data_IF_454214062831
#
_entry.id   IF_454214062831
#
_cell.length_a   1.000
_cell.length_b   1.000
_cell.length_c   1.000
_cell.angle_alpha   90.00
_cell.angle_beta   90.00
_cell.angle_gamma   90.00
#
_symmetry.space_group_name_H-M   'P 1'
#
loop_
_entity.id
_entity.type
_entity.pdbx_description
1 polymer ?
#
# COMPACT_ATOMS: atom_id res chain seq x y z
N UNK A 1 31.94 7.64 32.49
CA UNK A 1 31.66 8.25 31.11
C UNK A 1 31.77 6.98 30.23
N UNK A 2 31.55 6.32 29.57
CA UNK A 2 31.96 5.27 28.92
C UNK A 2 31.85 5.43 27.46
N UNK A 3 33.39 5.33 26.63
CA UNK A 3 33.45 5.86 25.55
C UNK A 3 33.39 5.04 24.51
N UNK A 4 33.33 3.35 24.84
CA UNK A 4 33.18 2.32 23.85
C UNK A 4 31.61 1.86 23.19
N UNK A 5 30.79 2.82 23.45
CA UNK A 5 29.46 3.06 22.65
C UNK A 5 28.70 4.22 23.41
N UNK A 6 28.16 4.93 22.19
CA UNK A 6 27.50 5.86 21.86
C UNK A 6 25.94 5.50 21.97
N UNK A 7 25.52 5.49 23.08
CA UNK A 7 23.56 4.98 23.02
C UNK A 7 22.90 6.23 22.39
N UNK A 8 23.67 7.40 22.50
CA UNK A 8 22.39 8.25 21.86
C UNK A 8 22.73 8.40 20.11
N UNK A 9 23.92 8.20 19.54
CA UNK A 9 23.91 8.00 18.17
C UNK A 9 23.06 6.80 17.57
N UNK A 10 23.26 5.82 18.95
CA UNK A 10 22.61 4.24 18.42
C UNK A 10 20.75 4.71 17.93
N UNK A 11 20.51 5.08 18.90
CA UNK A 11 18.84 5.42 19.07
C UNK A 11 18.57 6.05 17.92
N UNK A 12 19.33 7.39 17.55
CA UNK A 12 19.22 8.26 16.55
C UNK A 12 19.28 7.29 14.95
N UNK A 13 20.39 6.66 15.11
CA UNK A 13 20.51 6.09 13.65
C UNK A 13 18.97 4.77 13.75
N UNK A 14 18.40 4.12 14.60
CA UNK A 14 17.35 3.38 14.66
C UNK A 14 16.21 4.28 14.52
N UNK A 15 16.35 5.57 15.04
CA UNK A 15 14.64 6.14 14.44
C UNK A 15 15.01 6.49 13.06
N UNK A 16 16.58 7.25 12.59
CA UNK A 16 16.11 7.61 10.85
C UNK A 16 15.82 6.26 10.22
N UNK A 17 16.62 5.14 10.99
CA UNK A 17 16.04 3.64 10.04
C UNK A 17 14.55 3.74 9.80
N UNK A 18 13.84 3.74 11.14
CA UNK A 18 12.05 3.80 11.15
C UNK A 18 11.82 4.67 10.57
N UNK A 19 12.36 5.69 10.08
CA UNK A 19 11.73 7.27 9.66
C UNK A 19 11.96 7.06 8.06
N UNK A 20 13.26 6.87 7.66
CA UNK A 20 13.42 5.79 5.96
C UNK A 20 12.39 4.79 5.63
N UNK A 21 12.11 4.00 6.68
CA UNK A 21 11.37 2.62 6.14
C UNK A 21 9.80 3.59 6.26
N UNK A 22 9.28 4.69 6.42
CA UNK A 22 8.28 5.25 6.81
C UNK A 22 7.94 6.54 5.30
N UNK A 23 8.99 6.67 5.15
CA UNK A 23 9.04 7.93 3.72
C UNK A 23 9.31 6.94 2.43
N UNK A 24 9.82 5.97 2.57
CA UNK A 24 9.63 5.07 1.44
C UNK A 24 8.27 4.35 1.02
N UNK A 25 7.54 3.97 2.19
CA UNK A 25 6.11 3.81 1.99
C UNK A 25 4.99 4.68 1.73
N UNK A 26 5.36 6.05 1.92
CA UNK A 26 4.90 7.07 2.02
C UNK A 26 5.32 7.24 0.14
N UNK A 27 5.96 7.34 -0.12
CA UNK A 27 6.75 7.61 -1.69
C UNK A 27 6.20 6.47 -2.53
N UNK A 28 5.99 5.14 -1.97
CA UNK A 28 5.08 4.26 -2.92
C UNK A 28 3.74 4.37 -3.33
N UNK A 29 2.96 5.09 -2.10
CA UNK A 29 1.78 5.41 -2.34
C UNK A 29 1.65 6.86 -3.07
N UNK A 30 2.40 7.78 -3.17
CA UNK A 30 2.15 8.90 -3.69
C UNK A 30 2.59 8.49 -5.38
N UNK A 31 3.49 7.63 -5.87
CA UNK A 31 3.95 7.37 -6.88
C UNK A 31 2.63 6.10 -7.69
N UNK A 32 2.21 5.57 -6.77
CA UNK A 32 0.84 4.32 -7.30
C UNK A 32 -0.21 4.91 -7.31
N UNK A 33 -0.27 6.43 -6.54
CA UNK A 33 -1.53 6.87 -6.36
C UNK A 33 -2.84 6.10 -5.68
N UNK A 34 -2.36 5.00 -5.16
CA UNK A 34 -3.69 4.36 -4.49
C UNK A 34 -2.83 3.88 -2.71
N UNK A 35 -3.86 4.12 -2.21
CA UNK A 35 -4.32 4.09 -0.40
C UNK A 35 -3.61 2.69 -0.16
N UNK A 36 -3.78 1.47 -0.91
CA UNK A 36 -3.73 0.21 -0.57
C UNK A 36 -2.55 -0.51 -1.67
N UNK A 37 -1.55 -0.43 -1.31
CA UNK A 37 -0.49 -0.99 -2.47
C UNK A 37 0.06 -2.53 -2.30
N UNK A 38 -0.35 -2.63 -0.99
CA UNK A 38 0.09 -4.35 -0.29
C UNK A 38 -0.77 -4.78 0.47
N UNK A 39 -0.97 -6.46 0.35
CA UNK A 39 -1.83 -6.49 1.54
C UNK A 39 -1.31 -6.67 2.84
N UNK A 40 -0.54 -6.24 2.72
CA UNK A 40 0.14 -6.02 4.75
C UNK A 40 -0.09 -4.17 5.09
N UNK A 41 -1.04 -3.61 4.26
CA UNK A 41 -1.35 -2.20 4.39
C UNK A 41 -2.74 -2.02 4.87
N UNK A 42 -3.70 -3.28 4.13
CA UNK A 42 -4.81 -3.34 4.84
C UNK A 42 -5.31 -4.56 3.67
N UNK A 43 -5.60 -5.79 4.42
CA UNK A 43 -5.69 -7.12 3.79
C UNK A 43 -7.20 -7.14 3.20
N UNK A 44 -8.15 -6.48 4.63
CA UNK A 44 -9.54 -6.74 3.91
C UNK A 44 -10.12 -6.01 3.41
N UNK A 45 -9.22 -4.37 3.38
CA UNK A 45 -9.30 -3.31 2.22
C UNK A 45 -9.03 -3.62 1.05
N UNK A 46 -7.84 -4.46 0.60
CA UNK A 46 -7.25 -5.05 -0.35
C UNK A 46 -8.31 -6.15 -1.28
N UNK A 47 -9.05 -7.29 -0.17
CA UNK A 47 -9.80 -7.66 -0.25
C UNK A 47 -11.04 -7.29 -1.11
N UNK A 48 -11.62 -6.54 -0.41
CA UNK A 48 -12.69 -5.96 -0.99
C UNK A 48 -12.68 -5.08 -2.49
N UNK A 49 -11.32 -4.27 -2.03
CA UNK A 49 -11.24 -3.56 -3.46
C UNK A 49 -11.33 -4.37 -4.60
N UNK A 50 -10.34 -5.71 -4.41
CA UNK A 50 -10.22 -6.89 -5.56
C UNK A 50 -11.81 -7.14 -6.05
N UNK A 51 -12.62 -7.23 -5.11
CA UNK A 51 -13.60 -8.07 -5.08
C UNK A 51 -14.65 -6.57 -5.81
N UNK A 52 -14.79 -5.59 -5.51
CA UNK A 52 -15.14 -4.49 -6.21
C UNK A 52 -14.82 -4.69 -8.01
N UNK A 53 -13.43 -4.54 -7.77
CA UNK A 53 -13.42 -4.55 -9.13
C UNK A 53 -13.34 -5.42 -10.00
N UNK A 54 -13.66 -7.03 -9.62
CA UNK A 54 -14.51 -8.04 -10.29
C UNK A 54 -15.52 -7.63 -10.50
N UNK A 55 -16.55 -7.79 -9.88
CA UNK A 55 -17.75 -6.85 -10.21
C UNK A 55 -18.05 -5.74 -10.97
N UNK A 56 -17.25 -4.88 -11.01
CA UNK A 56 -17.51 -3.89 -12.63
C UNK A 56 -17.21 -4.65 -13.97
N UNK A 57 -15.69 -5.02 -13.66
CA UNK A 57 -15.76 -6.31 -14.78
C UNK A 57 -16.79 -7.15 -15.31
N UNK A 58 -17.43 -7.91 -14.26
CA UNK A 58 -18.42 -8.44 -14.80
C UNK A 58 -19.65 -8.30 -15.20
N UNK A 59 -20.17 -6.70 -14.51
CA UNK A 59 -20.74 -5.70 -14.95
C UNK A 59 -20.76 -4.97 -16.35
N UNK A 60 -19.35 -4.77 -16.81
CA UNK A 60 -19.14 -4.04 -17.80
C UNK A 60 -19.57 -5.26 -19.01
N UNK A 61 -18.83 -6.61 -18.36
CA UNK A 61 -19.11 -7.71 -19.77
C UNK A 61 -20.67 -8.15 -20.20
N UNK A 62 -21.52 -7.89 -19.00
CA UNK A 62 -22.62 -8.12 -18.84
C UNK A 62 -23.84 -6.97 -19.69
N UNK A 63 -22.98 -5.22 -19.64
CA UNK A 63 -23.41 -4.23 -19.87
C UNK A 63 -23.49 -4.84 -21.53
N UNK A 64 -22.30 -5.37 -22.15
CA UNK A 64 -21.94 -5.13 -23.47
C UNK A 64 -22.71 -6.69 -24.14
N UNK A 65 -22.50 -7.60 -23.41
CA UNK A 65 -23.71 -8.75 -23.83
C UNK A 65 -24.91 -8.11 -24.44
N UNK A 66 -25.34 -7.59 -23.11
CA UNK A 66 -26.89 -6.87 -23.57
C UNK A 66 -27.09 -5.95 -24.77
N UNK A 67 -25.89 -4.99 -24.86
CA UNK A 67 -25.82 -4.53 -26.78
C UNK A 67 -25.99 -5.54 -27.53
N UNK A 68 -25.29 -6.44 -27.28
CA UNK A 68 -25.03 -7.37 -28.61
C UNK A 68 -26.47 -8.14 -28.47
N UNK A 69 -27.06 -8.27 -28.03
CA UNK A 69 -28.20 -9.21 -27.90
C UNK A 69 -29.52 -8.18 -28.60
N UNK A 70 -29.30 -7.08 -28.60
CA UNK A 70 -30.53 -5.82 -29.25
C UNK A 70 -30.19 -5.74 -30.46
#
# INVERSE_FOLDING_TARGET
MIINHNLSAMNSHRQLTINNGYQGKALEKLSSGYRINRAGDDAAGLAISEKMRAQIRGLNQASRNSQDGV
#
